data_IF_405238286074
#
_entry.id   IF_405238286074
#
_cell.length_a   1.000
_cell.length_b   1.000
_cell.length_c   1.000
_cell.angle_alpha   90.00
_cell.angle_beta   90.00
_cell.angle_gamma   90.00
#
_symmetry.space_group_name_H-M   'P 1'
#
loop_
_entity.id
_entity.type
_entity.pdbx_description
1 polymer ?
#
# COMPACT_ATOMS: atom_id res chain seq x y z
N UNK A 1 68.68 -26.20 14.07
CA UNK A 1 68.52 -27.96 13.52
C UNK A 1 67.54 -28.54 14.39
N UNK A 2 66.64 -28.53 14.08
CA UNK A 2 65.53 -29.79 15.02
C UNK A 2 64.03 -30.34 13.74
N UNK A 3 64.79 -30.99 13.68
CA UNK A 3 63.36 -32.30 12.62
C UNK A 3 62.66 -32.77 13.98
N UNK A 4 61.31 -32.58 13.59
CA UNK A 4 60.55 -34.19 14.35
C UNK A 4 59.66 -34.29 12.99
N UNK A 5 59.93 -35.85 13.06
CA UNK A 5 59.12 -36.53 11.85
C UNK A 5 57.86 -37.79 13.43
N UNK A 6 56.87 -37.29 12.41
CA UNK A 6 55.90 -38.68 12.52
C UNK A 6 54.55 -37.86 11.94
N UNK A 7 53.49 -39.01 11.35
CA UNK A 7 53.31 -40.24 10.76
C UNK A 7 51.67 -40.58 11.01
N UNK A 8 51.00 -40.99 9.77
CA UNK A 8 50.06 -41.11 10.27
C UNK A 8 49.02 -41.84 11.51
N UNK A 9 47.94 -41.09 11.45
CA UNK A 9 46.54 -41.87 11.75
C UNK A 9 45.58 -41.76 10.69
N UNK A 10 45.50 -42.30 9.60
CA UNK A 10 44.44 -42.54 8.51
C UNK A 10 42.85 -43.47 8.22
N UNK A 11 42.59 -42.28 9.86
CA UNK A 11 40.95 -42.67 10.06
C UNK A 11 39.97 -42.91 9.07
N UNK A 12 39.41 -43.99 8.39
CA UNK A 12 38.97 -44.24 7.56
C UNK A 12 37.13 -44.05 7.82
N UNK A 13 36.50 -42.94 7.51
CA UNK A 13 35.49 -42.67 8.24
C UNK A 13 34.80 -43.23 6.98
N UNK A 14 33.65 -43.95 6.66
CA UNK A 14 32.73 -44.44 6.18
C UNK A 14 31.93 -43.07 5.11
N UNK A 15 31.80 -43.66 3.70
CA UNK A 15 30.98 -42.78 3.15
C UNK A 15 29.76 -42.55 3.81
N UNK A 16 29.55 -40.95 4.58
CA UNK A 16 28.14 -40.53 4.68
C UNK A 16 27.10 -40.55 4.24
N UNK A 17 26.33 -40.94 4.09
CA UNK A 17 24.79 -40.87 2.72
C UNK A 17 24.32 -39.09 2.43
N UNK A 18 25.36 -38.43 1.56
CA UNK A 18 24.96 -37.78 0.71
C UNK A 18 23.55 -37.49 -0.09
N UNK A 19 22.79 -37.33 0.10
CA UNK A 19 21.59 -37.07 -1.18
C UNK A 19 20.51 -36.91 -0.04
N UNK A 20 19.84 -37.10 1.37
CA UNK A 20 18.44 -37.14 1.36
C UNK A 20 17.75 -36.02 1.91
N UNK A 21 19.00 -34.82 2.46
CA UNK A 21 18.28 -33.98 3.38
C UNK A 21 18.37 -32.89 2.75
N UNK A 22 18.59 -32.58 1.52
CA UNK A 22 18.85 -31.16 0.38
C UNK A 22 17.74 -30.85 -0.09
N UNK A 23 16.57 -31.90 -0.53
CA UNK A 23 15.48 -31.92 -1.40
C UNK A 23 14.56 -31.19 -0.51
N UNK A 24 14.58 -31.48 0.59
CA UNK A 24 13.51 -30.74 1.90
C UNK A 24 13.90 -29.48 2.14
N UNK A 25 14.79 -29.02 1.81
CA UNK A 25 15.04 -27.46 2.40
C UNK A 25 14.95 -26.65 1.31
N UNK A 26 14.45 -27.21 0.25
CA UNK A 26 13.79 -26.22 -1.59
C UNK A 26 12.53 -26.10 -0.99
N UNK A 27 11.66 -26.36 0.02
CA UNK A 27 10.35 -25.90 0.17
C UNK A 27 10.31 -25.02 1.12
N UNK A 28 10.85 -24.21 1.60
CA UNK A 28 10.98 -22.98 2.29
C UNK A 28 10.82 -22.16 0.80
N UNK A 29 10.34 -21.83 0.27
CA UNK A 29 10.08 -20.62 -0.44
C UNK A 29 9.71 -19.26 0.10
N UNK A 30 11.04 -18.82 0.79
CA UNK A 30 11.13 -17.63 1.22
C UNK A 30 10.33 -16.62 0.46
N UNK A 31 9.10 -16.26 0.78
CA UNK A 31 8.71 -14.83 0.15
C UNK A 31 9.61 -13.88 0.36
N UNK A 32 10.76 -13.55 -0.74
CA UNK A 32 10.98 -12.37 -1.06
C UNK A 32 10.40 -11.13 -1.13
N UNK A 33 9.90 -10.02 0.03
CA UNK A 33 9.37 -9.32 0.10
C UNK A 33 9.71 -8.38 -1.50
N UNK A 34 7.95 -8.62 -2.45
CA UNK A 34 8.51 -7.82 -3.96
C UNK A 34 8.46 -7.01 -3.93
N UNK A 35 9.95 -6.42 -4.27
CA UNK A 35 10.75 -5.21 -4.44
C UNK A 35 9.58 -4.60 -6.02
N UNK A 36 8.57 -4.16 -5.15
CA UNK A 36 7.21 -3.40 -5.98
C UNK A 36 8.20 -2.44 -6.83
N UNK A 37 7.69 -3.09 -7.95
CA UNK A 37 8.67 -2.41 -9.51
C UNK A 37 8.89 -0.46 -8.92
N UNK A 38 9.92 0.14 -8.93
CA UNK A 38 10.10 1.44 -8.73
C UNK A 38 9.34 2.84 -9.54
N UNK A 39 7.86 2.45 -9.17
CA UNK A 39 6.83 3.67 -9.62
C UNK A 39 7.66 4.87 -9.49
N UNK A 40 8.40 5.45 -10.34
CA UNK A 40 9.44 6.59 -9.90
C UNK A 40 8.23 7.97 -8.82
N UNK A 41 9.29 8.01 -8.31
CA UNK A 41 8.24 8.98 -6.87
C UNK A 41 7.82 10.29 -7.48
N UNK A 42 8.70 10.50 -8.84
CA UNK A 42 8.61 11.79 -9.48
C UNK A 42 7.08 11.37 -10.20
N UNK A 43 6.13 10.49 -10.24
CA UNK A 43 5.03 10.03 -11.23
C UNK A 43 4.11 10.18 -9.85
N UNK A 44 4.27 9.73 -8.75
CA UNK A 44 2.45 9.34 -7.81
C UNK A 44 2.08 10.60 -7.66
N UNK A 45 0.79 10.76 -7.54
CA UNK A 45 0.20 12.12 -7.01
C UNK A 45 0.28 12.55 -5.55
N UNK A 46 0.34 14.08 -5.45
CA UNK A 46 0.65 14.72 -4.40
C UNK A 46 0.03 13.94 -3.20
N UNK A 47 -1.18 13.59 -2.93
CA UNK A 47 -1.55 12.76 -2.36
C UNK A 47 -1.17 11.41 -1.41
N UNK A 48 -0.80 10.46 -2.70
CA UNK A 48 0.37 9.46 -2.17
C UNK A 48 1.41 9.90 -1.67
N UNK A 49 2.37 10.57 -1.92
CA UNK A 49 3.70 11.65 -1.52
C UNK A 49 3.28 12.28 -0.09
N UNK A 50 2.48 12.71 -0.15
CA UNK A 50 2.23 13.57 1.62
C UNK A 50 1.51 12.33 2.31
N UNK A 51 1.08 10.98 1.94
CA UNK A 51 1.24 10.11 2.72
C UNK A 51 2.10 9.32 2.92
N UNK A 52 3.20 8.87 2.10
CA UNK A 52 4.78 8.11 2.02
C UNK A 52 5.21 8.92 2.82
N UNK A 53 5.29 10.54 3.12
CA UNK A 53 5.94 11.38 3.96
C UNK A 53 5.27 11.07 5.15
N UNK A 54 4.15 10.93 5.45
CA UNK A 54 3.71 10.78 6.94
C UNK A 54 4.24 9.50 7.35
N UNK A 55 4.33 8.68 6.57
CA UNK A 55 4.45 6.99 6.89
C UNK A 55 5.95 7.23 7.19
N UNK A 56 7.01 7.47 6.59
CA UNK A 56 8.80 7.94 7.21
C UNK A 56 8.79 8.81 8.25
N UNK A 57 8.09 9.30 8.59
CA UNK A 57 7.63 10.90 9.84
C UNK A 57 8.34 11.92 9.52
N UNK A 58 8.10 12.07 8.44
CA UNK A 58 8.32 13.53 7.21
C UNK A 58 6.93 14.39 7.69
N UNK A 59 7.42 15.44 7.73
CA UNK A 59 5.99 16.82 7.78
C UNK A 59 5.74 17.26 6.28
N UNK A 60 5.07 16.75 5.65
CA UNK A 60 4.47 16.99 4.37
C UNK A 60 4.16 18.71 4.22
N UNK A 61 3.72 19.13 4.99
CA UNK A 61 3.43 20.97 5.09
C UNK A 61 4.41 21.46 5.03
N UNK A 62 6.23 20.90 5.24
CA UNK A 62 7.08 22.00 5.19
C UNK A 62 7.46 22.30 3.84
N UNK A 63 7.12 21.64 2.81
CA UNK A 63 7.27 21.23 1.54
C UNK A 63 6.46 21.92 0.40
N UNK A 64 6.54 23.04 -0.18
CA UNK A 64 5.76 23.94 -1.23
C UNK A 64 5.56 22.76 -2.33
N UNK A 65 6.65 22.66 -2.73
CA UNK A 65 6.33 21.99 -4.13
C UNK A 65 6.48 20.58 -3.87
N UNK A 66 6.13 19.97 -5.33
CA UNK A 66 5.63 18.14 -5.14
C UNK A 66 7.81 17.95 -4.88
N UNK A 67 8.78 18.61 -6.02
CA UNK A 67 9.90 17.91 -6.10
C UNK A 67 11.10 17.70 -4.99
N UNK A 68 10.50 19.24 -3.92
CA UNK A 68 11.34 19.03 -2.76
C UNK A 68 10.72 17.80 -1.72
N UNK A 69 9.47 17.49 -1.92
CA UNK A 69 8.67 16.40 -1.10
C UNK A 69 9.31 15.11 -1.54
N UNK A 70 9.12 14.82 -2.99
CA UNK A 70 10.08 13.80 -3.65
C UNK A 70 11.87 13.73 -3.06
N UNK A 71 12.57 14.78 -3.12
CA UNK A 71 13.39 14.74 -2.59
C UNK A 71 13.72 14.40 -0.90
N UNK A 72 13.13 15.21 -0.44
CA UNK A 72 13.00 14.87 1.17
C UNK A 72 13.08 13.10 1.29
N UNK A 73 11.81 12.48 0.83
CA UNK A 73 11.33 11.55 0.75
C UNK A 73 12.25 10.12 0.43
N UNK A 74 13.46 10.96 -0.84
CA UNK A 74 14.61 10.07 -1.01
C UNK A 74 15.94 10.13 -0.09
N UNK A 75 16.47 11.49 -0.09
CA UNK A 75 17.22 11.52 1.22
C UNK A 75 16.77 10.95 2.66
N UNK A 76 15.42 10.49 2.71
CA UNK A 76 14.71 10.28 4.01
C UNK A 76 15.45 8.99 3.80
N UNK A 77 14.90 8.02 2.55
CA UNK A 77 15.20 6.68 2.47
C UNK A 77 16.71 5.90 2.42
N UNK A 78 17.63 7.10 2.09
CA UNK A 78 18.85 7.15 2.00
C UNK A 78 19.38 7.01 3.38
N UNK A 79 18.74 7.80 4.04
CA UNK A 79 19.32 7.91 5.57
C UNK A 79 19.17 6.62 6.45
N UNK A 80 17.44 6.06 6.15
CA UNK A 80 17.56 5.02 6.29
C UNK A 80 17.88 3.57 6.09
N UNK A 81 18.54 3.50 5.00
CA UNK A 81 19.43 2.38 4.05
C UNK A 81 21.33 2.21 4.69
N UNK A 82 21.44 3.96 5.29
CA UNK A 82 22.66 4.13 5.95
C UNK A 82 22.96 3.38 7.65
N UNK A 83 21.80 3.40 8.03
CA UNK A 83 21.57 3.06 9.31
C UNK A 83 21.96 1.68 9.59
N UNK A 84 22.18 1.40 10.65
CA UNK A 84 22.13 -0.32 11.59
C UNK A 84 21.38 -0.67 12.08
N UNK A 85 20.86 -2.13 11.33
CA UNK A 85 19.76 -2.75 11.75
C UNK A 85 19.57 -2.69 12.97
N UNK A 86 20.52 -3.55 13.95
CA UNK A 86 20.38 -3.84 15.26
C UNK A 86 20.07 -2.89 15.98
N UNK A 87 20.62 -1.27 15.71
CA UNK A 87 20.90 -0.42 16.87
C UNK A 87 19.06 0.36 16.35
N UNK A 88 18.45 -0.30 14.96
CA UNK A 88 16.76 0.08 14.66
C UNK A 88 15.65 -0.98 15.47
N UNK A 89 16.59 -2.34 15.72
CA UNK A 89 15.63 -3.36 16.26
C UNK A 89 15.89 -2.99 18.14
N UNK A 90 16.98 -2.65 18.32
CA UNK A 90 16.84 -2.24 19.55
C UNK A 90 15.87 -0.61 20.05
N UNK A 91 15.52 -0.44 19.35
CA UNK A 91 14.54 1.03 19.37
C UNK A 91 13.31 0.46 19.42
N UNK A 92 13.34 -0.54 18.26
CA UNK A 92 11.63 -1.02 18.34
C UNK A 92 11.09 -1.70 19.17
N UNK A 93 12.62 -2.95 19.91
CA UNK A 93 12.16 -3.62 21.16
C UNK A 93 11.69 -2.11 22.32
N UNK A 94 12.61 -1.69 22.46
CA UNK A 94 12.49 -0.38 23.14
C UNK A 94 11.01 -0.07 23.44
N UNK A 95 10.80 0.42 22.27
CA UNK A 95 9.11 0.99 21.86
C UNK A 95 8.01 -0.27 22.30
N UNK A 96 8.41 -1.30 22.54
CA UNK A 96 7.81 -2.36 22.66
C UNK A 96 6.85 -3.11 21.30
N UNK A 97 7.44 -2.77 20.53
CA UNK A 97 6.41 -3.02 19.03
C UNK A 97 6.80 -4.47 18.54
N UNK A 98 5.73 -5.19 18.08
CA UNK A 98 6.19 -6.75 17.50
C UNK A 98 6.28 -6.27 16.15
N UNK A 99 7.59 -7.00 15.98
CA UNK A 99 8.21 -7.13 14.31
C UNK A 99 8.84 -8.23 13.93
N UNK A 100 8.73 -8.76 12.77
CA UNK A 100 9.11 -9.84 12.13
C UNK A 100 10.84 -10.34 12.44
N UNK A 101 11.34 -10.86 12.71
CA UNK A 101 13.00 -10.96 12.68
C UNK A 101 13.70 -10.67 11.90
N UNK A 102 12.82 -10.80 10.47
CA UNK A 102 13.57 -10.85 9.35
C UNK A 102 12.76 -9.36 8.67
N UNK A 103 12.35 -8.33 9.40
CA UNK A 103 12.19 -7.07 8.82
C UNK A 103 13.39 -6.21 8.25
N UNK A 104 12.94 -5.62 7.07
CA UNK A 104 13.44 -4.62 6.37
C UNK A 104 13.41 -3.33 6.91
N UNK A 105 15.00 -2.67 6.74
CA UNK A 105 15.28 -1.57 7.64
C UNK A 105 14.12 -0.80 7.50
N UNK A 106 13.08 -0.24 6.02
CA UNK A 106 12.30 0.94 5.88
C UNK A 106 10.90 0.65 6.66
N UNK A 107 10.91 -1.09 7.47
CA UNK A 107 9.44 -1.72 7.92
C UNK A 107 9.97 -1.38 9.75
N UNK A 108 11.15 -1.64 9.88
CA UNK A 108 11.66 -0.98 11.19
C UNK A 108 11.75 0.82 11.54
N UNK A 109 11.77 1.50 10.25
CA UNK A 109 12.17 2.81 10.47
C UNK A 109 10.31 3.08 10.92
N UNK A 110 9.43 2.86 10.20
CA UNK A 110 7.95 3.07 10.26
C UNK A 110 7.43 2.60 11.71
N UNK A 111 7.72 1.84 12.30
CA UNK A 111 7.40 1.41 13.73
C UNK A 111 8.26 2.22 14.25
N UNK A 112 9.23 2.60 14.24
CA UNK A 112 10.03 3.50 15.13
C UNK A 112 9.20 4.94 14.87
N UNK A 113 8.98 5.86 13.94
CA UNK A 113 7.94 6.66 13.43
C UNK A 113 6.85 6.59 14.40
N UNK A 114 5.90 5.61 14.22
CA UNK A 114 5.04 4.97 15.24
C UNK A 114 4.82 5.08 16.67
N UNK A 115 6.28 4.79 17.29
CA UNK A 115 6.71 5.59 19.27
C UNK A 115 6.32 6.52 19.44
N UNK A 116 5.50 6.80 20.40
CA UNK A 116 4.85 7.73 21.01
C UNK A 116 5.36 7.80 22.51
N UNK A 117 5.79 6.70 22.80
CA UNK A 117 6.83 6.67 24.51
C UNK A 117 8.20 7.49 24.21
N UNK A 118 8.24 7.86 25.41
CA UNK A 118 9.81 9.12 25.60
C UNK A 118 10.35 9.00 26.91
N UNK A 119 9.77 7.74 27.66
CA UNK A 119 10.89 6.57 28.52
C UNK A 119 12.23 6.24 28.40
N UNK A 120 13.61 7.40 27.63
CA UNK A 120 14.36 6.71 26.94
C UNK A 120 15.19 5.86 28.03
N UNK A 121 15.25 5.72 29.24
CA UNK A 121 15.82 4.56 30.41
C UNK A 121 15.94 3.15 29.71
N UNK A 122 16.51 2.54 29.42
CA UNK A 122 17.31 1.07 28.70
C UNK A 122 17.13 1.25 27.51
N UNK A 123 17.35 2.42 26.54
CA UNK A 123 17.76 2.46 25.19
C UNK A 123 19.08 2.84 25.40
N UNK A 124 19.88 1.84 24.50
CA UNK A 124 21.40 2.20 24.07
C UNK A 124 21.75 3.45 23.44
N UNK A 125 22.75 4.25 23.79
CA UNK A 125 23.71 4.84 22.63
C UNK A 125 23.58 4.81 21.09
N UNK A 126 23.56 4.06 20.73
CA UNK A 126 23.20 3.69 19.39
C UNK A 126 21.87 3.40 18.99
N UNK A 127 21.05 3.34 19.43
CA UNK A 127 19.76 3.23 19.79
C UNK A 127 18.69 4.66 20.08
N UNK A 128 19.69 5.51 20.72
CA UNK A 128 19.14 7.22 20.93
C UNK A 128 19.62 7.70 19.69
N UNK A 129 20.96 7.55 19.35
CA UNK A 129 21.01 8.22 17.67
C UNK A 129 20.09 7.37 16.81
N UNK A 130 20.17 6.67 16.27
CA UNK A 130 18.99 6.17 15.59
C UNK A 130 17.54 6.85 15.77
N UNK A 131 17.00 7.06 17.06
CA UNK A 131 15.73 7.61 17.21
C UNK A 131 15.67 8.90 17.22
N UNK A 132 16.71 9.72 17.35
CA UNK A 132 17.71 10.67 16.71
C UNK A 132 17.41 11.65 15.86
N UNK A 133 18.07 10.41 14.64
CA UNK A 133 18.22 10.91 13.41
C UNK A 133 16.65 10.14 12.71
N UNK A 134 15.96 9.37 13.42
CA UNK A 134 15.03 9.40 12.89
C UNK A 134 13.72 10.34 13.53
N UNK A 135 14.38 11.32 14.08
CA UNK A 135 13.34 12.54 14.56
C UNK A 135 13.82 13.87 13.56
N UNK A 136 14.53 13.79 12.49
CA UNK A 136 15.32 14.35 11.82
C UNK A 136 16.05 15.40 12.92
N UNK A 137 17.02 14.91 13.83
CA UNK A 137 17.84 15.98 14.58
C UNK A 137 19.17 15.59 13.79
N UNK A 138 19.77 16.48 13.85
CA UNK A 138 20.68 16.53 12.91
C UNK A 138 22.13 16.55 14.61
N UNK A 139 22.85 15.01 14.70
CA UNK A 139 23.71 14.78 15.38
C UNK A 139 25.33 14.96 15.40
N UNK A 140 26.10 15.80 16.52
CA UNK A 140 27.64 15.77 15.98
C UNK A 140 27.78 14.29 16.59
N UNK A 141 28.72 13.88 16.03
CA UNK A 141 29.13 12.52 16.20
C UNK A 141 29.58 11.51 17.21
N UNK A 142 29.55 12.58 18.49
CA UNK A 142 29.90 11.85 19.96
C UNK A 142 29.35 13.03 21.23
N UNK A 143 27.63 13.19 20.69
CA UNK A 143 26.92 14.05 21.51
C UNK A 143 27.00 13.21 23.08
N UNK A 144 26.89 13.37 24.30
CA UNK A 144 26.61 12.26 25.27
C UNK A 144 25.28 12.49 25.67
N UNK A 145 25.00 11.00 25.99
CA UNK A 145 23.56 10.75 25.74
C UNK A 145 22.34 11.63 26.92
N UNK A 146 22.82 12.24 27.58
CA UNK A 146 21.99 13.23 28.30
C UNK A 146 21.45 14.64 27.73
N UNK A 147 22.74 14.76 26.74
CA UNK A 147 22.12 16.54 25.77
C UNK A 147 21.56 16.14 24.72
N UNK A 148 21.79 14.03 24.04
CA UNK A 148 20.59 13.89 23.43
C UNK A 148 19.07 13.58 23.97
N UNK A 149 18.99 13.32 24.88
CA UNK A 149 18.07 12.86 26.23
C UNK A 149 16.99 14.38 25.79
N UNK A 150 18.43 15.76 26.36
CA UNK A 150 17.18 17.25 26.85
C UNK A 150 17.28 17.75 25.50
N UNK A 151 17.66 17.24 24.08
CA UNK A 151 17.34 17.56 22.88
C UNK A 151 16.12 17.11 22.23
N UNK A 152 15.88 15.53 22.31
CA UNK A 152 14.72 14.83 21.91
C UNK A 152 13.44 15.39 22.89
N UNK A 153 13.58 15.81 24.16
CA UNK A 153 12.41 15.91 24.83
C UNK A 153 12.10 17.52 24.23
N UNK A 154 13.22 18.64 24.04
CA UNK A 154 13.12 19.77 23.77
C UNK A 154 11.78 19.84 22.17
N UNK A 155 12.16 18.36 21.42
CA UNK A 155 11.52 18.37 19.87
C UNK A 155 10.67 17.87 20.06
N UNK A 156 10.43 16.72 20.78
CA UNK A 156 8.86 16.22 20.97
C UNK A 156 7.81 17.54 21.15
N UNK A 157 8.26 18.26 22.23
CA UNK A 157 7.36 19.46 22.37
C UNK A 157 6.72 20.73 21.19
N UNK A 158 7.28 20.05 20.46
CA UNK A 158 7.20 21.11 18.46
C UNK A 158 5.93 19.91 18.29
N UNK A 159 6.52 18.90 18.11
CA UNK A 159 5.88 17.79 17.46
C UNK A 159 3.96 17.28 17.66
N UNK A 160 4.38 17.40 19.21
CA UNK A 160 3.00 17.38 19.99
C UNK A 160 2.06 18.26 19.80
N UNK A 161 2.40 19.56 19.59
CA UNK A 161 1.50 21.00 19.61
C UNK A 161 1.44 20.60 17.87
N UNK A 162 2.47 20.23 16.85
CA UNK A 162 2.06 20.19 15.43
C UNK A 162 0.78 19.18 15.13
N UNK A 163 1.01 17.88 15.94
CA UNK A 163 0.10 16.71 15.92
C UNK A 163 -1.51 17.40 16.08
N UNK A 164 -1.30 17.96 17.58
CA UNK A 164 -2.63 18.57 17.49
C UNK A 164 -3.12 19.43 16.89
N UNK A 165 -2.59 20.12 16.65
CA UNK A 165 -3.04 21.21 15.05
C UNK A 165 -3.34 21.08 14.15
N UNK A 166 -2.56 19.60 13.44
CA UNK A 166 -2.69 19.02 12.35
C UNK A 166 -4.58 18.23 12.46
N UNK A 167 -4.62 17.44 13.95
CA UNK A 167 -5.72 16.89 13.89
C UNK A 167 -7.14 17.64 14.52
N UNK A 168 -6.69 18.95 14.71
CA UNK A 168 -7.97 20.13 14.63
C UNK A 168 -8.33 20.72 13.52
N UNK A 169 -7.56 20.48 12.24
CA UNK A 169 -7.17 21.03 10.83
C UNK A 169 -8.19 20.27 9.97
N UNK A 170 -7.73 18.52 10.30
CA UNK A 170 -8.41 17.73 9.21
C UNK A 170 -9.98 17.91 10.24
N UNK A 171 -10.28 17.83 11.35
CA UNK A 171 -11.29 17.89 11.70
C UNK A 171 -12.31 18.85 11.40
N UNK A 172 -11.61 20.07 11.20
CA UNK A 172 -12.56 21.08 10.92
C UNK A 172 -12.62 21.31 9.64
N UNK A 173 -12.03 20.69 8.50
CA UNK A 173 -12.28 20.10 7.23
C UNK A 173 -13.33 19.36 6.76
N UNK A 174 -13.12 18.02 7.65
CA UNK A 174 -14.15 17.29 7.80
C UNK A 174 -15.66 18.03 8.28
N UNK A 175 -15.63 18.66 9.60
CA UNK A 175 -16.72 19.49 10.38
C UNK A 175 -17.42 20.09 8.96
N UNK A 176 -16.53 20.89 7.94
CA UNK A 176 -16.93 21.55 6.84
C UNK A 176 -17.16 21.17 5.84
N UNK A 177 -17.01 19.79 5.68
CA UNK A 177 -17.31 18.91 4.30
C UNK A 177 -18.81 18.23 4.79
N UNK A 178 -18.82 18.23 5.87
CA UNK A 178 -19.80 17.27 6.56
C UNK A 178 -21.04 18.85 7.03
N UNK A 179 -20.36 19.60 6.67
CA UNK A 179 -21.64 20.75 7.02
C UNK A 179 -22.88 20.90 7.25
N UNK A 180 -23.72 20.94 8.34
CA UNK A 180 -24.58 21.26 8.29
C UNK A 180 -26.12 20.72 7.96
N UNK A 181 -25.71 19.77 7.23
CA UNK A 181 -26.67 19.01 7.13
C UNK A 181 -26.47 17.22 8.13
N UNK A 182 -26.53 17.88 9.40
CA UNK A 182 -26.68 17.13 10.48
C UNK A 182 -28.19 17.10 10.84
N UNK A 183 -28.97 18.17 10.44
CA UNK A 183 -30.19 18.46 10.53
C UNK A 183 -30.76 16.90 10.25
N UNK A 184 -31.87 16.33 10.84
CA UNK A 184 -32.85 15.42 10.93
C UNK A 184 -32.65 14.18 10.38
N UNK A 185 -31.68 13.65 11.13
CA UNK A 185 -31.67 11.78 11.34
C UNK A 185 -32.46 11.33 11.37
N UNK A 186 -34.04 11.38 10.96
CA UNK A 186 -35.13 10.59 10.63
C UNK A 186 -34.68 9.41 9.84
N UNK A 187 -35.65 8.91 9.80
CA UNK A 187 -35.80 6.87 9.26
C UNK A 187 -34.64 6.38 9.57
N UNK A 188 -35.12 5.95 11.03
CA UNK A 188 -35.50 4.31 11.30
C UNK A 188 -37.08 4.48 11.52
N UNK A 189 -38.00 4.15 10.47
CA UNK A 189 -39.39 3.26 10.64
C UNK A 189 -39.34 2.65 11.61
N UNK A 190 -40.21 2.91 12.58
CA UNK A 190 -40.75 2.12 13.73
C UNK A 190 -41.48 1.13 12.80
N UNK A 191 -40.97 -0.65 13.16
CA UNK A 191 -41.61 -1.70 12.68
C UNK A 191 -42.76 -1.94 13.35
N UNK A 192 -43.95 -1.21 13.07
CA UNK A 192 -45.36 -1.72 13.61
C UNK A 192 -46.25 -2.19 12.45
N UNK A 193 -46.72 -3.80 12.94
CA UNK A 193 -48.10 -4.12 12.60
C UNK A 193 -47.31 -5.27 10.78
N UNK A 194 -47.30 -6.76 11.66
CA UNK A 194 -47.09 -7.53 10.30
C UNK A 194 -48.22 -8.53 10.66
N UNK A 195 -49.55 -8.31 10.55
CA UNK A 195 -50.91 -8.66 11.46
C UNK A 195 -52.11 -8.06 10.29
N UNK A 196 -52.79 -9.03 8.97
CA UNK A 196 -54.00 -8.57 8.51
C UNK A 196 -54.18 -9.81 7.27
N UNK A 197 -54.73 -10.69 7.60
CA UNK A 197 -55.35 -11.05 6.16
C UNK A 197 -56.93 -10.95 5.92
N UNK A 198 -57.47 -11.27 4.36
CA UNK A 198 -58.02 -12.52 4.28
C UNK A 198 -57.66 -12.45 2.69
N UNK A 199 -58.67 -13.47 1.84
CA UNK A 199 -59.07 -14.65 1.45
C UNK A 199 -58.51 -15.15 0.66
N UNK A 200 -59.36 -16.47 -0.26
CA UNK A 200 -60.29 -17.71 0.25
C UNK A 200 -59.78 -18.90 -1.13
N UNK A 201 -60.55 -20.04 -1.22
CA UNK A 201 -60.57 -21.09 -0.29
C UNK A 201 -60.57 -22.02 -0.13
N UNK A 202 -60.71 -22.85 0.81
CA UNK A 202 -60.28 -24.28 1.32
C UNK A 202 -60.87 -25.55 0.30
N UNK A 203 -60.73 -26.95 0.35
CA UNK A 203 -60.09 -27.19 1.99
C UNK A 203 -59.32 -28.43 2.09
N UNK A 204 -58.86 -29.33 3.14
CA UNK A 204 -59.49 -29.89 3.92
C UNK A 204 -58.54 -30.44 5.37
N UNK A 205 -59.33 -30.25 6.51
CA UNK A 205 -59.11 -31.67 7.65
C UNK A 205 -58.09 -31.52 8.30
N UNK A 206 -58.61 -30.84 9.48
CA UNK A 206 -58.10 -31.13 10.58
C UNK A 206 -56.98 -32.10 11.43
N UNK A 207 -56.00 -31.05 12.05
CA UNK A 207 -56.06 -31.86 14.20
C UNK A 207 -55.81 -30.70 14.69
N UNK A 208 -56.32 -30.57 16.12
CA UNK A 208 -55.53 -29.02 17.02
C UNK A 208 -54.62 -29.85 17.75
N UNK A 209 -53.89 -28.90 18.20
CA UNK A 209 -52.40 -29.11 19.23
C UNK A 209 -52.00 -27.31 19.74
N UNK A 210 -51.37 -27.54 20.70
CA UNK A 210 -51.27 -25.92 21.23
C UNK A 210 -50.10 -25.02 20.77
N UNK A 211 -51.03 -23.80 20.31
CA UNK A 211 -50.39 -22.42 20.15
C UNK A 211 -49.63 -21.88 21.76
N UNK A 212 -48.39 -22.92 22.19
CA UNK A 212 -47.63 -21.87 23.42
C UNK A 212 -46.09 -22.35 23.07
N UNK A 213 -45.50 -22.23 22.39
CA UNK A 213 -44.47 -23.33 22.69
C UNK A 213 -43.24 -22.32 21.82
N UNK A 214 -43.64 -21.71 20.22
CA UNK A 214 -42.33 -20.79 20.29
C UNK A 214 -41.62 -19.28 20.23
N UNK A 215 -42.04 -19.39 21.78
CA UNK A 215 -41.76 -17.74 22.27
C UNK A 215 -40.84 -18.00 23.58
N UNK A 216 -39.94 -19.68 23.51
CA UNK A 216 -38.68 -19.75 24.30
C UNK A 216 -37.62 -19.55 23.24
N UNK A 217 -37.77 -20.26 22.12
CA UNK A 217 -36.55 -20.16 21.49
C UNK A 217 -35.04 -19.15 21.47
N UNK A 218 -36.19 -17.85 20.97
CA UNK A 218 -35.74 -16.78 20.79
C UNK A 218 -34.87 -15.86 22.16
N UNK A 219 -35.58 -16.74 23.29
CA UNK A 219 -34.97 -15.67 24.63
C UNK A 219 -34.09 -17.18 25.31
N UNK A 220 -34.22 -18.11 24.86
CA UNK A 220 -33.16 -19.44 24.93
C UNK A 220 -31.39 -19.17 24.53
N UNK A 221 -31.91 -18.82 23.13
CA UNK A 221 -31.20 -18.32 22.31
C UNK A 221 -29.93 -17.07 22.51
N UNK A 222 -30.90 -16.15 23.57
CA UNK A 222 -30.22 -14.83 24.00
C UNK A 222 -29.28 -14.92 24.90
N UNK A 223 -29.64 -16.17 25.62
CA UNK A 223 -29.58 -16.57 27.11
C UNK A 223 -28.13 -17.55 26.84
N UNK A 224 -28.12 -18.50 25.83
CA UNK A 224 -27.10 -19.03 25.87
C UNK A 224 -25.86 -18.82 24.84
N UNK A 225 -26.13 -17.67 23.47
CA UNK A 225 -25.38 -17.17 23.12
C UNK A 225 -24.86 -15.60 23.85
N UNK A 226 -25.37 -15.61 24.43
CA UNK A 226 -25.56 -14.09 25.15
C UNK A 226 -25.91 -12.65 24.63
N UNK A 227 -26.20 -11.65 25.04
CA UNK A 227 -26.25 -10.34 24.60
C UNK A 227 -25.38 -9.99 23.43
N UNK A 228 -23.91 -10.12 23.33
CA UNK A 228 -23.11 -9.73 22.74
C UNK A 228 -23.22 -10.76 21.52
N UNK A 229 -23.43 -11.92 21.45
CA UNK A 229 -23.48 -12.88 20.54
C UNK A 229 -24.24 -12.27 19.57
N UNK A 230 -25.89 -12.25 19.36
CA UNK A 230 -26.77 -11.72 18.83
C UNK A 230 -26.88 -10.24 18.38
N UNK A 231 -25.71 -9.80 18.87
CA UNK A 231 -24.99 -7.98 18.59
C UNK A 231 -23.76 -8.71 16.92
N UNK A 232 -23.22 -9.34 17.71
CA UNK A 232 -21.70 -9.79 16.84
C UNK A 232 -22.47 -10.45 15.41
N UNK A 233 -22.93 -11.16 15.53
CA UNK A 233 -23.51 -11.61 14.04
C UNK A 233 -24.61 -10.37 13.36
N UNK A 234 -25.14 -9.61 13.77
CA UNK A 234 -26.17 -8.53 13.18
C UNK A 234 -24.39 -7.62 12.70
N UNK A 235 -23.69 -7.39 13.44
CA UNK A 235 -22.40 -6.31 12.99
C UNK A 235 -21.77 -7.02 11.66
N UNK A 236 -21.34 -8.13 12.00
CA UNK A 236 -20.86 -9.11 11.31
C UNK A 236 -21.68 -9.08 9.59
N UNK A 237 -23.13 -9.33 9.75
CA UNK A 237 -24.08 -9.53 8.43
C UNK A 237 -24.21 -7.79 7.98
N UNK A 238 -24.38 -6.85 8.40
CA UNK A 238 -24.13 -5.54 7.91
C UNK A 238 -22.48 -5.04 7.09
N UNK A 239 -21.43 -5.49 8.58
CA UNK A 239 -20.30 -5.57 7.73
C UNK A 239 -19.87 -6.11 6.02
N UNK A 240 -20.45 -7.25 6.14
CA UNK A 240 -20.45 -8.48 4.95
C UNK A 240 -21.10 -7.81 3.80
N UNK A 241 -22.61 -7.11 3.48
CA UNK A 241 -23.10 -6.56 2.95
C UNK A 241 -22.62 -5.18 2.55
N UNK A 242 -21.75 -4.59 3.75
CA UNK A 242 -21.02 -3.01 3.43
C UNK A 242 -20.12 -3.63 2.31
N UNK A 243 -19.07 -4.56 2.68
CA UNK A 243 -18.01 -5.29 1.93
C UNK A 243 -18.53 -5.86 0.96
N UNK A 244 -19.71 -6.12 0.56
CA UNK A 244 -20.10 -6.75 -1.04
C UNK A 244 -20.45 -5.51 -1.67
N UNK A 245 -21.20 -4.51 -1.40
CA UNK A 245 -21.73 -3.26 -2.27
C UNK A 245 -19.98 -2.29 -1.84
N UNK A 246 -19.19 -2.37 -1.54
CA UNK A 246 -18.16 -2.08 -1.86
C UNK A 246 -17.36 -2.62 -2.92
N UNK A 247 -17.02 -3.99 -3.34
CA UNK A 247 -16.62 -4.99 -4.12
C UNK A 247 -17.52 -4.59 -5.61
N UNK A 248 -19.01 -4.37 -5.45
CA UNK A 248 -19.18 -4.04 -7.03
C UNK A 248 -18.83 -2.36 -7.14
N UNK A 249 -18.96 -1.35 -6.18
CA UNK A 249 -18.89 -0.15 -6.60
C UNK A 249 -17.45 -0.36 -7.02
N UNK A 250 -16.33 -1.24 -6.57
CA UNK A 250 -14.84 -1.04 -7.27
C UNK A 250 -14.93 -2.08 -8.37
N UNK A 251 -15.79 -3.25 -8.87
CA UNK A 251 -16.29 -4.15 -10.19
C UNK A 251 -16.36 -2.94 -11.15
N UNK A 252 -17.78 -1.80 -10.77
CA UNK A 252 -17.89 -1.05 -11.64
C UNK A 252 -17.25 -0.24 -12.12
N UNK A 253 -16.30 0.19 -10.88
CA UNK A 253 -15.50 1.61 -11.33
C UNK A 253 -14.39 1.09 -11.93
N UNK A 254 -13.86 -0.34 -12.12
CA UNK A 254 -12.92 -1.19 -12.59
C UNK A 254 -13.38 -0.93 -14.18
N UNK A 255 -14.55 -1.60 -14.53
CA UNK A 255 -15.27 -1.76 -16.07
C UNK A 255 -15.21 -0.58 -16.75
N UNK A 256 -15.58 0.75 -16.20
CA UNK A 256 -15.62 2.18 -16.37
C UNK A 256 -13.97 2.56 -16.86
N UNK A 257 -13.35 2.11 -16.19
CA UNK A 257 -12.12 2.50 -16.28
C UNK A 257 -11.38 1.21 -17.69
N UNK A 258 -11.89 0.35 -17.99
CA UNK A 258 -11.55 -0.46 -19.29
C UNK A 258 -12.19 -0.58 -20.16
N UNK A 259 -13.21 0.36 -20.05
CA UNK A 259 -13.98 1.01 -21.27
C UNK A 259 -13.53 2.38 -21.54
N UNK A 260 -12.86 2.79 -21.08
CA UNK A 260 -11.74 4.19 -21.21
C UNK A 260 -10.74 3.80 -21.54
N UNK A 261 -9.81 3.00 -20.91
CA UNK A 261 -8.82 2.18 -21.75
C UNK A 261 -8.61 1.80 -23.16
N UNK A 262 -9.85 0.86 -23.36
CA UNK A 262 -10.01 0.17 -24.69
C UNK A 262 -10.28 1.74 -25.29
N UNK A 263 -11.22 2.74 -25.34
CA UNK A 263 -11.12 3.54 -26.11
C UNK A 263 -10.05 4.61 -26.32
N UNK A 264 -9.22 4.30 -25.69
CA UNK A 264 -7.71 5.39 -25.54
C UNK A 264 -7.18 4.32 -26.39
N UNK A 265 -6.97 3.26 -26.87
CA UNK A 265 -6.48 2.12 -27.23
C UNK A 265 -6.89 2.04 -28.39
N UNK A 266 -8.17 2.03 -28.78
CA UNK A 266 -8.42 2.41 -30.19
C UNK A 266 -8.50 4.00 -31.00
N UNK A 267 -8.52 5.05 -30.07
CA UNK A 267 -8.30 5.74 -30.60
C UNK A 267 -6.90 6.13 -31.02
N UNK A 268 -5.96 5.57 -30.43
CA UNK A 268 -4.15 5.30 -30.80
C UNK A 268 -4.25 4.57 -31.90
N UNK A 269 -4.80 3.53 -31.84
CA UNK A 269 -4.39 2.56 -33.08
C UNK A 269 -5.04 3.45 -34.33
N UNK A 270 -5.85 4.21 -34.29
CA UNK A 270 -6.65 4.86 -35.37
C UNK A 270 -5.60 5.92 -35.57
N UNK A 271 -5.27 6.24 -34.87
CA UNK A 271 -4.34 7.49 -35.49
C UNK A 271 -2.87 7.37 -35.96
N UNK A 272 -2.04 6.40 -35.18
CA UNK A 272 -1.49 5.24 -35.69
C UNK A 272 -1.48 4.82 -37.34
N UNK A 273 -2.26 4.18 -37.57
CA UNK A 273 -2.72 3.70 -39.13
C UNK A 273 -3.08 4.94 -39.72
N UNK A 274 -3.61 5.85 -39.59
CA UNK A 274 -3.60 7.49 -39.87
C UNK A 274 -2.06 7.78 -40.81
N UNK A 275 -1.04 7.43 -39.36
CA UNK A 275 -0.22 8.21 -39.77
C UNK A 275 0.64 7.34 -40.69
N UNK A 276 1.04 5.87 -40.71
CA UNK A 276 1.32 5.08 -41.31
C UNK A 276 0.83 4.90 -42.58
N UNK A 277 -0.60 5.16 -43.19
CA UNK A 277 -1.22 5.36 -44.44
C UNK A 277 -0.99 6.69 -44.98
N UNK A 278 -0.53 7.59 -44.13
CA UNK A 278 0.01 9.31 -45.00
C UNK A 278 1.42 9.10 -45.47
N UNK A 279 2.77 8.17 -44.56
CA UNK A 279 3.73 7.97 -44.97
C UNK A 279 3.74 7.18 -46.15
N UNK A 280 2.91 6.00 -46.53
CA UNK A 280 3.13 5.40 -47.46
C UNK A 280 3.01 5.79 -48.74
N UNK A 281 1.89 6.94 -48.20
CA UNK A 281 1.17 7.80 -49.63
C UNK A 281 1.88 8.70 -50.04
N UNK A 282 3.12 9.65 -49.00
CA UNK A 282 4.13 10.15 -49.49
C UNK A 282 5.07 9.56 -50.33
N UNK A 283 5.51 8.68 -50.04
CA UNK A 283 6.84 7.58 -50.22
C UNK A 283 6.07 7.19 -52.07
N UNK A 284 4.77 7.14 -51.89
CA UNK A 284 4.08 6.26 -53.65
C UNK A 284 4.17 7.97 -54.35
N UNK A 285 3.61 9.11 -53.78
CA UNK A 285 4.09 9.99 -54.63
C UNK A 285 5.16 10.48 -54.92
N UNK A 286 6.44 10.45 -54.12
CA UNK A 286 7.69 10.82 -54.10
C UNK A 286 7.84 9.93 -55.46
N UNK A 287 7.76 8.09 -55.61
CA UNK A 287 8.25 7.45 -56.70
C UNK A 287 7.77 7.56 -57.81
N UNK A 288 6.13 8.18 -57.95
CA UNK A 288 5.89 8.36 -59.03
C UNK A 288 6.60 9.79 -59.45
N UNK A 289 7.29 10.98 -58.88
CA UNK A 289 7.51 11.82 -59.30
C UNK A 289 8.76 11.51 -59.77
N UNK A 290 10.00 10.82 -59.77
CA UNK A 290 11.15 10.74 -59.55
C UNK A 290 11.10 9.90 -61.02
N UNK A 291 9.51 8.55 -62.00
CA UNK A 291 9.29 8.19 -62.54
C UNK A 291 9.45 9.64 -63.22
N UNK A 292 8.18 10.18 -63.60
CA UNK A 292 8.20 11.59 -64.23
C UNK A 292 9.15 12.06 -64.78
N UNK A 293 10.19 12.51 -63.83
CA UNK A 293 11.43 13.66 -63.99
C UNK A 293 12.72 12.60 -64.71
N UNK A 294 12.62 11.01 -64.28
CA UNK A 294 13.60 9.90 -64.91
C UNK A 294 12.89 10.06 -66.78
N UNK A 295 11.90 10.03 -66.78
CA UNK A 295 11.47 9.98 -68.24
C UNK A 295 11.53 11.34 -68.67
N UNK A 296 11.31 12.54 -68.12
CA UNK A 296 11.22 13.61 -69.20
C UNK A 296 13.20 14.09 -69.28
N UNK A 297 13.31 13.87 -68.21
CA UNK A 297 15.39 13.67 -68.67
C UNK A 297 15.53 13.06 -69.68
N UNK A 298 15.16 11.45 -70.07
CA UNK A 298 15.50 10.66 -70.98
C UNK A 298 14.69 11.40 -72.48
N UNK A 299 13.49 11.95 -72.29
CA UNK A 299 13.03 12.66 -73.91
C UNK A 299 13.89 13.85 -73.80
N UNK A 300 14.20 14.55 -72.96
CA UNK A 300 15.11 16.17 -73.37
C UNK A 300 16.50 15.45 -73.89
N UNK A 301 17.58 14.58 -73.47
CA UNK A 301 18.56 14.19 -73.76
C UNK A 301 18.21 13.31 -75.36
N UNK A 302 16.74 12.93 -75.70
CA UNK A 302 16.62 12.26 -77.24
C UNK A 302 16.37 13.96 -78.32
N UNK A 303 15.85 14.78 -77.61
CA UNK A 303 15.63 15.83 -78.90
C UNK A 303 16.54 16.66 -78.33
N UNK A 304 17.06 17.26 -77.47
CA UNK A 304 17.59 18.80 -77.44
C UNK A 304 19.51 18.43 -77.25
N UNK A 305 19.41 17.07 -77.47
CA UNK A 305 21.21 16.76 -77.71
C UNK A 305 21.07 15.94 -78.88
N UNK A 306 21.44 16.78 -80.45
CA UNK A 306 21.37 16.19 -81.62
C UNK A 306 23.17 15.48 -81.61
N UNK A 307 23.23 14.45 -81.94
CA UNK A 307 24.26 14.05 -82.22
C UNK A 307 25.20 14.28 -83.36
#
# INVERSE_FOLDING_TARGET
MSSNPNSADVKLLPPAVEDSAQIARRAEGAVQPTQAPSRQLADLPRDELDALAEEFGLDATRYKTRQHLVAAIHERRQLIASMERDAMLEVVRWGRRPVPPNAAKEQLALEIARIRSMRFSGLTQRGMIVLARMRGMELRGDEPMPLLVKRLKKQEGFFSKLNRKRRSMLGSIVSNMLGEEAAEYQYLPPQSGATGTPDAPSPSTVTPADPASQASTIREEIEESGLFGGIANRVKRTADSYINQKLDEIESRIDRKLDEIDRRLAEWRDKEIANRIRILKITLWASVIVGIVSALYAYLQVYIIPK
#
